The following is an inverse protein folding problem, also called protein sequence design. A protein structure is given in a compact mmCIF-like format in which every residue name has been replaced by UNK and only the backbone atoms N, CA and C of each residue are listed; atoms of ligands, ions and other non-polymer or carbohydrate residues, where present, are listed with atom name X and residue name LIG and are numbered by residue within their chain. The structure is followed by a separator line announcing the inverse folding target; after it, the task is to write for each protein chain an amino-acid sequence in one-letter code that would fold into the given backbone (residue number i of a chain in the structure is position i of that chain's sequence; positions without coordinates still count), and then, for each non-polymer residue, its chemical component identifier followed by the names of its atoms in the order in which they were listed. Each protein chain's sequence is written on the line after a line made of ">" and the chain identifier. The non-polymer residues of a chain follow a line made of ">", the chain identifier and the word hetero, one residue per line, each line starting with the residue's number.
data_IF_625892422332
#
_entry.id   IF_625892422332
#
_cell.length_a   1.000
_cell.length_b   1.000
_cell.length_c   1.000
_cell.angle_alpha   90.00
_cell.angle_beta   90.00
_cell.angle_gamma   90.00
#
_symmetry.space_group_name_H-M   'P 1'
#
loop_
_entity.id
_entity.type
_entity.pdbx_description
1 polymer ?
#
# COMPACT_ATOMS: atom_id res chain seq x y z
N UNK A 1 7.37 -17.90 13.54
CA UNK A 1 8.59 -16.35 14.18
C UNK A 1 8.88 -15.59 12.88
N UNK A 2 10.06 -15.86 12.01
CA UNK A 2 9.96 -15.13 10.95
C UNK A 2 9.10 -14.37 10.25
N UNK A 3 8.25 -15.42 9.56
CA UNK A 3 6.77 -14.59 8.85
C UNK A 3 5.78 -13.92 9.51
N UNK A 4 5.93 -13.87 10.81
CA UNK A 4 4.92 -12.53 11.21
C UNK A 4 5.82 -11.47 11.44
N UNK A 5 7.27 -11.65 11.66
CA UNK A 5 8.04 -10.37 11.80
C UNK A 5 8.03 -9.70 10.12
N UNK A 6 8.08 -10.61 9.17
CA UNK A 6 8.37 -10.39 8.07
C UNK A 6 6.84 -9.36 7.33
N UNK A 7 5.71 -9.80 7.90
CA UNK A 7 4.15 -9.46 7.69
C UNK A 7 3.78 -8.32 8.69
N UNK A 8 5.06 -8.12 10.18
CA UNK A 8 4.74 -6.81 10.49
C UNK A 8 5.69 -6.18 10.43
N UNK A 9 6.57 -5.99 9.42
CA UNK A 9 7.40 -4.98 8.38
C UNK A 9 6.75 -4.72 7.68
N UNK A 10 6.21 -5.37 6.32
CA UNK A 10 5.13 -5.07 5.10
C UNK A 10 3.69 -4.34 6.33
N UNK A 11 3.53 -4.67 7.01
CA UNK A 11 2.44 -3.64 7.79
C UNK A 11 2.79 -2.39 7.51
N UNK A 12 4.00 -2.22 8.45
CA UNK A 12 4.48 -0.87 8.77
C UNK A 12 4.79 -0.40 7.96
N UNK A 13 5.23 -0.72 6.42
CA UNK A 13 5.59 -0.47 5.31
C UNK A 13 4.25 0.07 4.76
N UNK A 14 3.04 -0.28 4.87
CA UNK A 14 2.02 -0.27 4.00
C UNK A 14 1.00 1.48 4.56
N UNK A 15 1.77 0.83 6.27
CA UNK A 15 0.84 2.47 7.29
C UNK A 15 1.82 3.92 6.60
N UNK A 16 3.35 3.48 6.34
CA UNK A 16 3.80 4.52 6.01
C UNK A 16 3.90 4.91 4.90
N UNK A 17 3.16 4.29 4.02
CA UNK A 17 2.26 4.72 2.90
C UNK A 17 1.10 5.64 2.87
N UNK A 18 0.52 5.09 3.48
CA UNK A 18 -0.82 5.64 3.94
C UNK A 18 0.27 7.29 4.92
N UNK A 19 1.11 7.20 5.64
CA UNK A 19 1.13 8.53 6.04
C UNK A 19 1.55 9.40 5.23
N UNK A 20 2.70 9.17 4.04
CA UNK A 20 3.24 9.57 3.04
C UNK A 20 1.92 10.82 2.08
N UNK A 21 0.77 9.83 1.94
CA UNK A 21 -0.07 10.47 1.19
C UNK A 21 -0.92 11.55 1.90
N UNK A 22 -1.28 11.35 3.50
CA UNK A 22 -1.85 12.56 4.25
C UNK A 22 -0.83 13.11 4.23
N UNK A 23 0.64 13.22 4.68
CA UNK A 23 1.23 14.28 4.27
C UNK A 23 1.39 15.15 3.13
N UNK A 24 1.10 14.34 1.95
CA UNK A 24 0.81 14.69 0.91
C UNK A 24 -0.26 16.27 0.97
N UNK A 25 -1.23 15.43 1.48
CA UNK A 25 -2.57 16.57 1.14
C UNK A 25 -2.47 17.54 2.35
N UNK A 26 -1.44 16.84 3.35
CA UNK A 26 -1.48 18.17 4.01
C UNK A 26 -1.07 19.48 3.39
N UNK A 27 -0.05 19.23 2.52
CA UNK A 27 0.37 20.30 2.08
C UNK A 27 -0.38 21.15 1.76
N UNK A 28 -1.55 21.01 0.84
CA UNK A 28 -2.96 21.64 0.21
C UNK A 28 -4.16 21.97 1.63
N UNK A 29 -3.93 21.59 2.52
CA UNK A 29 -4.31 21.78 3.47
C UNK A 29 -4.66 22.79 4.08
N UNK A 30 -4.91 23.53 4.71
CA UNK A 30 -5.23 25.18 6.03
C UNK A 30 -5.80 24.14 7.18
N UNK A 31 -6.15 23.37 7.08
CA UNK A 31 -6.23 22.21 8.88
C UNK A 31 -5.30 20.85 8.79
N UNK A 32 -4.86 20.24 9.93
CA UNK A 32 -4.79 19.12 10.09
C UNK A 32 -5.86 18.04 9.75
N UNK A 33 -7.11 18.81 10.20
CA UNK A 33 -8.06 17.54 10.09
C UNK A 33 -8.95 17.43 8.69
N UNK A 34 -8.56 18.39 7.56
CA UNK A 34 -9.02 17.95 6.46
C UNK A 34 -7.92 16.56 5.47
N UNK A 35 -6.70 16.54 5.54
CA UNK A 35 -5.81 15.82 4.99
C UNK A 35 -6.29 14.25 5.92
N UNK A 36 -6.38 13.91 7.03
CA UNK A 36 -6.74 12.95 7.49
C UNK A 36 -8.05 12.51 7.18
N UNK A 37 -9.06 12.86 7.02
CA UNK A 37 -10.62 12.69 6.84
C UNK A 37 -10.37 12.38 5.30
N UNK A 38 -9.44 13.06 4.16
CA UNK A 38 -9.22 12.38 2.97
C UNK A 38 -8.81 11.30 2.50
N UNK A 39 -7.65 11.27 3.54
CA UNK A 39 -6.25 9.90 3.46
C UNK A 39 -7.64 8.83 3.73
N UNK A 40 -8.60 8.61 4.69
CA UNK A 40 -9.57 7.96 5.47
C UNK A 40 -10.09 7.42 4.01
N UNK A 41 -11.10 8.62 3.92
CA UNK A 41 -11.99 8.36 2.63
C UNK A 41 -11.53 7.48 1.01
N UNK A 42 -10.08 7.90 1.14
CA UNK A 42 -9.70 7.84 -0.01
C UNK A 42 -9.72 6.07 -0.06
N UNK A 43 -9.02 5.68 1.21
CA UNK A 43 -8.77 4.05 1.51
C UNK A 43 -10.09 3.07 1.52
N UNK A 44 -11.23 4.12 2.11
CA UNK A 44 -12.24 3.52 1.86
C UNK A 44 -13.06 3.18 0.74
N UNK A 45 -12.56 4.18 -0.38
CA UNK A 45 -13.19 3.74 -1.96
C UNK A 45 -12.43 3.15 -2.54
N UNK A 46 -11.08 3.08 -2.80
CA UNK A 46 -10.21 1.91 -3.36
C UNK A 46 -11.06 0.49 -2.03
N UNK A 47 -10.82 0.49 -1.34
CA UNK A 47 -11.44 -0.96 -0.57
C UNK A 47 -12.64 -1.46 -1.22
N UNK A 48 -13.65 -0.49 -1.18
CA UNK A 48 -14.63 -0.85 -1.62
C UNK A 48 -15.59 -1.23 -3.21
N UNK A 49 -14.48 -0.52 -4.27
CA UNK A 49 -13.88 -1.05 -5.39
C UNK A 49 -13.46 -2.40 -5.61
N UNK A 50 -12.66 -2.99 -4.49
CA UNK A 50 -11.50 -4.10 -4.47
C UNK A 50 -12.94 -5.06 -4.16
N UNK A 51 -13.72 -4.95 -3.23
CA UNK A 51 -15.12 -5.86 -2.97
C UNK A 51 -15.94 -6.13 -3.79
N UNK A 52 -16.05 -5.16 -4.71
CA UNK A 52 -17.45 -4.88 -5.79
C UNK A 52 -16.63 -6.02 -7.01
N UNK A 53 -15.60 -7.10 -7.02
CA UNK A 53 -15.26 -7.79 -7.57
C UNK A 53 -16.17 -7.84 -9.46
N UNK A 54 -15.54 -6.72 -10.13
CA UNK A 54 -16.17 -6.75 -11.15
C UNK A 54 -14.87 -7.16 -11.86
N UNK A 55 -14.64 -7.46 -12.98
CA UNK A 55 -14.18 -8.00 -13.91
C UNK A 55 -12.82 -6.94 -14.56
N UNK A 56 -13.76 -5.88 -15.00
CA UNK A 56 -13.18 -4.77 -15.13
C UNK A 56 -11.75 -4.28 -13.96
N UNK A 57 -12.47 -4.48 -12.98
CA UNK A 57 -11.67 -3.35 -11.94
C UNK A 57 -10.55 -4.80 -11.27
N UNK A 58 -10.79 -5.81 -11.31
CA UNK A 58 -9.80 -6.77 -10.97
C UNK A 58 -8.44 -6.65 -12.22
N UNK A 59 -8.79 -6.43 -13.17
CA UNK A 59 -7.45 -6.47 -14.30
C UNK A 59 -7.18 -5.35 -14.18
N UNK A 60 -7.48 -3.72 -14.12
CA UNK A 60 -7.40 -2.64 -14.48
C UNK A 60 -6.75 -1.67 -13.29
N UNK A 61 -7.54 -1.91 -12.05
CA UNK A 61 -7.43 -1.21 -11.27
C UNK A 61 -6.62 -1.99 -9.90
N UNK A 62 -6.92 -3.38 -9.59
CA UNK A 62 -6.41 -3.58 -8.69
C UNK A 62 -4.76 -4.24 -8.55
N UNK A 63 -4.74 -4.68 -10.10
CA UNK A 63 -3.01 -4.79 -10.04
C UNK A 63 -2.12 -3.32 -10.02
N UNK A 64 -2.69 -2.22 -9.71
CA UNK A 64 -2.14 -1.00 -9.27
C UNK A 64 -2.34 -0.40 -8.13
N UNK A 65 -3.39 -0.73 -7.57
CA UNK A 65 -4.01 -0.19 -6.30
C UNK A 65 -3.06 -0.21 -4.92
N UNK A 66 -3.01 0.56 -4.50
CA UNK A 66 -2.03 0.66 -3.77
C UNK A 66 -2.53 -0.24 -2.34
N UNK A 67 -3.75 -0.36 -1.86
CA UNK A 67 -4.48 -0.64 -1.25
C UNK A 67 -4.85 -2.43 -1.27
N UNK A 68 -4.23 -2.76 -2.82
CA UNK A 68 -3.92 -4.27 -2.72
C UNK A 68 -2.94 -4.50 -2.73
N UNK A 69 -1.98 -3.86 -2.63
CA UNK A 69 -0.53 -4.08 -2.37
C UNK A 69 -0.12 -4.56 -0.78
N UNK A 70 -1.08 -3.39 -0.19
CA UNK A 70 -1.19 -2.96 1.54
C UNK A 70 -1.49 -4.60 1.76
N UNK A 71 -2.63 -5.62 1.38
CA UNK A 71 -3.21 -6.58 1.67
C UNK A 71 -1.67 -7.51 1.52
N UNK A 72 -0.87 -7.37 0.51
CA UNK A 72 0.21 -8.13 0.45
C UNK A 72 1.01 -8.90 1.76
N UNK A 73 0.69 -8.64 2.76
CA UNK A 73 1.01 -9.05 4.38
C UNK A 73 0.38 -10.42 4.13
N UNK A 74 -0.60 -10.61 3.52
CA UNK A 74 -1.20 -11.99 3.62
C UNK A 74 -0.15 -13.24 2.75
N UNK A 75 0.45 -12.78 1.92
CA UNK A 75 1.13 -13.51 1.05
C UNK A 75 2.46 -14.17 2.11
N UNK A 76 2.53 -13.40 3.25
CA UNK A 76 3.74 -14.05 3.92
C UNK A 76 3.18 -15.33 4.84
N UNK A 77 1.69 -16.02 4.98
CA UNK A 77 1.11 -16.70 5.48
C UNK A 77 0.71 -17.48 4.50
N UNK A 78 0.22 -17.50 3.18
CA UNK A 78 0.16 -18.87 1.93
C UNK A 78 1.17 -19.51 1.99
N UNK A 79 1.27 -20.72 1.95
CA UNK A 79 2.05 -22.01 1.55
C UNK A 79 1.85 -22.42 0.26
N UNK A 80 3.18 -22.77 -0.27
CA UNK A 80 3.13 -23.40 -1.73
C UNK A 80 2.39 -24.77 -1.56
N UNK A 81 1.60 -25.02 -2.17
CA UNK A 81 1.40 -26.78 -2.49
C UNK A 81 1.89 -27.34 -3.87
N UNK A 82 2.21 -28.59 -3.40
CA UNK A 82 3.06 -29.57 -3.97
C UNK A 82 1.70 -29.70 -5.25
N UNK A 83 1.98 -30.29 -6.86
CA UNK A 83 1.23 -30.90 -7.74
C UNK A 83 0.43 -31.79 -7.13
N UNK A 84 0.50 -32.45 -5.81
CA UNK A 84 -0.08 -33.66 -4.76
C UNK A 84 -1.00 -32.77 -3.83
N UNK A 85 -1.26 -31.81 -3.90
CA UNK A 85 -1.80 -30.70 -3.11
C UNK A 85 -1.40 -30.53 -1.37
N UNK A 86 0.04 -31.30 -1.08
CA UNK A 86 1.04 -31.43 -0.07
C UNK A 86 1.29 -29.84 0.26
N UNK A 87 1.10 -29.15 1.78
CA UNK A 87 1.66 -28.17 1.60
C UNK A 87 2.91 -28.55 2.21
N UNK A 88 4.15 -27.68 1.65
CA UNK A 88 5.98 -27.24 1.89
C UNK A 88 5.55 -26.70 3.21
N UNK A 89 6.03 -26.95 4.16
CA UNK A 89 6.47 -26.56 5.39
C UNK A 89 7.43 -25.84 5.19
N UNK A 90 7.41 -24.37 5.25
CA UNK A 90 8.29 -23.22 5.97
C UNK A 90 8.61 -22.58 3.99
N UNK A 91 7.99 -23.09 3.26
CA UNK A 91 7.62 -22.19 1.92
C UNK A 91 6.39 -21.10 1.87
N UNK A 92 6.74 -20.22 1.25
CA UNK A 92 5.97 -18.76 0.63
C UNK A 92 5.23 -19.33 -0.63
N UNK A 93 4.70 -19.01 -1.04
CA UNK A 93 3.67 -19.59 -2.61
C UNK A 93 4.10 -18.29 -3.15
N UNK A 94 4.27 -17.25 -3.43
CA UNK A 94 5.00 -16.26 -4.39
C UNK A 94 6.07 -15.27 -3.82
N UNK A 95 7.06 -15.51 -3.30
CA UNK A 95 8.32 -14.57 -2.97
C UNK A 95 8.44 -13.80 -3.55
N UNK A 96 8.35 -13.35 -4.97
CA UNK A 96 8.63 -12.60 -5.92
C UNK A 96 7.32 -11.56 -5.99
N UNK A 97 6.09 -12.11 -5.83
CA UNK A 97 4.63 -11.29 -5.82
C UNK A 97 4.62 -10.21 -4.61
N UNK A 98 5.18 -11.04 -3.57
CA UNK A 98 5.53 -10.22 -2.67
C UNK A 98 6.55 -8.87 -2.68
N UNK A 99 7.60 -9.18 -2.78
CA UNK A 99 8.50 -8.27 -3.14
C UNK A 99 8.34 -6.88 -4.31
N UNK A 100 8.08 -7.41 -5.59
CA UNK A 100 7.20 -6.63 -6.27
C UNK A 100 5.90 -5.93 -5.76
N UNK A 101 5.12 -6.35 -4.74
CA UNK A 101 4.36 -5.43 -4.21
C UNK A 101 4.66 -4.24 -3.46
N UNK A 102 6.08 -4.60 -2.50
CA UNK A 102 7.28 -3.97 -1.70
C UNK A 102 7.32 -2.85 -2.31
N UNK A 103 7.96 -3.31 -3.69
CA UNK A 103 8.85 -2.32 -4.13
C UNK A 103 7.83 -1.02 -4.75
N UNK A 104 6.57 -1.84 -5.12
CA UNK A 104 5.49 -0.77 -5.82
C UNK A 104 5.37 0.02 -4.28
N UNK A 105 5.12 -0.30 -3.24
CA UNK A 105 4.56 0.50 -1.67
C UNK A 105 5.57 1.48 -1.53
N UNK A 106 6.97 1.21 -1.30
CA UNK A 106 8.20 2.01 -1.64
C UNK A 106 7.83 3.29 -2.68
N UNK A 107 7.95 2.48 -3.48
CA UNK A 107 7.66 3.59 -4.72
C UNK A 107 6.58 4.77 -4.72
N UNK A 108 5.09 4.24 -3.87
CA UNK A 108 4.44 5.14 -4.03
C UNK A 108 4.65 6.59 -2.46
N UNK A 109 5.60 5.50 -2.08
CA UNK A 109 5.73 6.21 -0.78
C UNK A 109 6.98 7.28 -0.85
N UNK A 110 8.19 6.81 -2.04
CA UNK A 110 8.59 7.93 -2.48
C UNK A 110 7.95 9.41 -3.18
N UNK A 111 7.46 8.84 -4.18
CA UNK A 111 6.39 9.73 -4.68
C UNK A 111 5.62 10.73 -4.31
N UNK A 112 4.72 10.48 -3.26
CA UNK A 112 4.12 11.29 -2.23
C UNK A 112 5.16 12.33 -1.56
N UNK A 113 5.80 11.31 -0.56
CA UNK A 113 7.15 12.16 -0.14
C UNK A 113 7.66 13.31 -0.94
N UNK A 114 8.03 13.05 -1.89
CA UNK A 114 8.74 13.79 -2.87
C UNK A 114 8.07 15.13 -3.78
N UNK A 115 6.66 14.41 -3.72
CA UNK A 115 5.74 15.84 -4.50
C UNK A 115 5.45 16.58 -3.19
N UNK A 116 5.32 16.24 -1.82
CA UNK A 116 5.14 16.98 -0.91
C UNK A 116 6.03 18.02 -1.03
N UNK A 117 7.52 17.38 -0.28
CA UNK A 117 8.43 18.26 -0.50
C UNK A 117 8.86 19.69 -1.54
N UNK A 118 8.37 18.83 -2.57
CA UNK A 118 8.37 19.63 -3.62
C UNK A 118 7.16 20.71 -3.53
N UNK A 119 5.87 20.62 -3.01
CA UNK A 119 4.52 21.77 -2.57
C UNK A 119 4.86 22.51 -1.38
N UNK A 120 5.69 21.79 -0.75
CA UNK A 120 6.27 22.91 0.60
C UNK A 120 7.27 23.79 0.08
N UNK A 121 8.25 23.18 -0.86
CA UNK A 121 9.48 24.69 -1.19
C UNK A 121 8.32 25.18 -2.06
N UNK A 122 7.43 25.42 -2.65
CA UNK A 122 6.98 26.10 -3.69
C UNK A 122 6.21 27.40 -2.85
N UNK A 123 5.58 26.70 -1.51
CA UNK A 123 4.78 27.59 -0.73
C UNK A 123 5.23 28.82 0.33
N UNK A 124 6.91 28.01 0.59
CA UNK A 124 7.82 29.17 1.52
C UNK A 124 8.63 30.05 0.64
N UNK A 125 8.63 30.21 -0.94
CA UNK A 125 9.21 31.39 -1.47
C UNK A 125 8.15 32.03 -2.08
N UNK A 126 6.79 32.30 -1.76
CA UNK A 126 5.61 32.84 -1.57
C UNK A 126 5.27 33.47 -0.64
N UNK A 127 5.82 33.64 0.32
CA UNK A 127 5.68 34.43 1.74
C UNK A 127 7.15 35.08 1.73
#
# INVERSE_FOLDING_TARGET
>A
LWRFIGAFIYAALALTMIASMALFLSVYAENALGPIVATVCIVIVFTIIQQLKVPVFEQTINPWSFTTHMLGWKGFFYVEKNAEGVTIDGSIENPMALLKSGIILVGYTLFFVSLSVIGYRKKDILC
#
